data_IF_768337601633
#
_entry.id   IF_768337601633
#
_cell.length_a   1.000
_cell.length_b   1.000
_cell.length_c   1.000
_cell.angle_alpha   90.00
_cell.angle_beta   90.00
_cell.angle_gamma   90.00
#
_symmetry.space_group_name_H-M   'P 1'
#
loop_
_entity.id
_entity.type
_entity.pdbx_description
1 polymer ?
#
# COMPACT_ATOMS: atom_id res chain seq x y z
N UNK A 1 43.37 -29.22 1.34
CA UNK A 1 43.18 -27.50 1.35
C UNK A 1 41.57 -27.68 1.82
N UNK A 2 41.76 -26.57 2.85
CA UNK A 2 40.73 -26.13 3.49
C UNK A 2 39.84 -25.19 2.87
N UNK A 3 38.38 -25.25 3.12
CA UNK A 3 37.83 -24.54 2.05
C UNK A 3 37.73 -22.79 2.80
N UNK A 4 37.81 -21.44 1.79
CA UNK A 4 38.27 -20.51 1.98
C UNK A 4 36.71 -19.81 2.60
N UNK A 5 36.57 -19.96 3.68
CA UNK A 5 35.78 -19.17 5.25
C UNK A 5 35.20 -17.93 4.85
N UNK A 6 35.79 -17.12 3.85
CA UNK A 6 35.70 -15.72 3.66
C UNK A 6 34.97 -15.50 2.27
N UNK A 7 34.22 -16.48 1.46
CA UNK A 7 33.63 -16.20 0.32
C UNK A 7 32.42 -17.15 0.48
N UNK A 8 31.79 -17.17 0.06
CA UNK A 8 30.23 -17.47 -0.21
C UNK A 8 30.15 -18.92 -0.77
N UNK A 9 29.82 -20.26 -0.82
CA UNK A 9 30.03 -21.30 -1.75
C UNK A 9 28.47 -21.05 -2.87
N UNK A 10 28.53 -22.30 -3.89
CA UNK A 10 27.94 -21.66 -4.62
C UNK A 10 26.68 -22.05 -4.39
N UNK A 11 26.14 -22.38 -3.72
CA UNK A 11 24.32 -22.05 -3.32
C UNK A 11 24.37 -20.74 -3.03
N UNK A 12 25.11 -20.36 -2.00
CA UNK A 12 24.83 -18.92 -1.29
C UNK A 12 25.16 -17.48 -2.62
N UNK A 13 26.24 -18.17 -3.65
CA UNK A 13 26.51 -17.11 -4.73
C UNK A 13 24.61 -17.19 -5.39
N UNK A 14 24.44 -18.46 -5.88
CA UNK A 14 23.15 -18.54 -6.47
C UNK A 14 21.82 -17.79 -5.74
N UNK A 15 21.82 -17.89 -4.70
CA UNK A 15 20.76 -17.35 -4.04
C UNK A 15 20.55 -15.36 -3.87
N UNK A 16 22.07 -15.47 -3.95
CA UNK A 16 22.66 -13.94 -4.04
C UNK A 16 22.69 -13.22 -5.27
N UNK A 17 21.89 -14.32 -6.37
CA UNK A 17 22.02 -13.82 -7.52
C UNK A 17 21.35 -11.92 -7.96
N UNK A 18 20.29 -11.88 -7.14
CA UNK A 18 19.36 -10.98 -7.45
C UNK A 18 19.42 -9.65 -6.26
N UNK A 19 20.59 -9.73 -5.60
CA UNK A 19 20.84 -8.97 -4.38
C UNK A 19 21.50 -7.47 -5.12
N UNK A 20 21.44 -6.02 -4.57
CA UNK A 20 21.51 -5.21 -5.84
C UNK A 20 23.49 -5.11 -5.13
N UNK A 21 23.73 -4.69 -6.51
CA UNK A 21 25.35 -4.61 -6.61
C UNK A 21 25.38 -3.06 -7.54
N UNK A 22 25.84 -2.24 -6.99
CA UNK A 22 26.46 -1.04 -7.82
C UNK A 22 27.12 -1.55 -9.39
N UNK A 23 26.20 -0.86 -10.28
CA UNK A 23 26.85 -1.23 -11.68
C UNK A 23 28.01 -0.17 -12.02
N UNK A 24 28.95 -0.70 -12.28
CA UNK A 24 30.10 0.38 -13.06
C UNK A 24 30.12 0.44 -14.28
N UNK A 25 28.89 0.18 -15.12
CA UNK A 25 29.00 0.75 -16.59
C UNK A 25 27.70 0.61 -16.49
N UNK A 26 26.75 1.47 -17.88
CA UNK A 26 25.82 1.65 -18.42
C UNK A 26 24.76 0.28 -18.59
N UNK A 27 23.97 0.47 -18.81
CA UNK A 27 22.84 -0.84 -18.81
C UNK A 27 22.61 -1.04 -20.29
N UNK A 28 22.64 -2.19 -21.29
CA UNK A 28 22.51 -1.94 -22.29
C UNK A 28 20.89 -2.88 -22.88
N UNK A 29 19.83 -2.29 -23.28
CA UNK A 29 18.72 -3.09 -23.12
C UNK A 29 18.02 -2.61 -24.66
N UNK A 30 17.29 -3.49 -25.65
CA UNK A 30 16.63 -2.58 -26.84
C UNK A 30 15.62 -1.92 -26.19
N UNK A 31 14.91 -1.31 -27.35
CA UNK A 31 13.56 -0.86 -26.52
C UNK A 31 12.58 -1.57 -27.03
N UNK A 32 12.86 -2.93 -28.09
CA UNK A 32 12.01 -4.08 -28.14
C UNK A 32 11.99 -4.87 -26.64
N UNK A 33 13.01 -5.34 -25.94
CA UNK A 33 13.31 -6.39 -24.87
C UNK A 33 12.56 -5.28 -23.57
N UNK A 34 12.93 -4.06 -23.67
CA UNK A 34 12.11 -3.33 -22.90
C UNK A 34 10.31 -3.43 -22.45
N UNK A 35 9.89 -3.00 -23.87
CA UNK A 35 8.22 -3.20 -24.23
C UNK A 35 7.95 -4.77 -23.95
N UNK A 36 8.43 -5.53 -24.05
CA UNK A 36 8.39 -7.13 -23.83
C UNK A 36 8.25 -7.10 -22.03
N UNK A 37 9.73 -6.97 -21.32
CA UNK A 37 9.84 -6.79 -19.70
C UNK A 37 8.82 -6.25 -19.27
N UNK A 38 8.53 -4.64 -19.71
CA UNK A 38 7.10 -4.17 -19.14
C UNK A 38 5.66 -4.64 -18.35
N UNK A 39 5.79 -5.77 -19.97
CA UNK A 39 4.34 -6.65 -19.39
C UNK A 39 4.54 -7.46 -18.31
N UNK A 40 5.75 -7.84 -17.61
CA UNK A 40 5.53 -8.89 -17.00
C UNK A 40 5.43 -8.26 -15.55
N UNK A 41 5.82 -6.93 -15.01
CA UNK A 41 5.80 -6.28 -13.69
C UNK A 41 5.10 -5.26 -14.04
N UNK A 42 3.72 -5.42 -14.44
CA UNK A 42 2.78 -4.70 -14.92
C UNK A 42 1.69 -4.39 -13.52
N UNK A 43 1.32 -3.92 -12.41
CA UNK A 43 0.54 -4.10 -11.14
C UNK A 43 -0.56 -3.24 -11.81
N UNK A 44 -0.46 -2.44 -12.00
CA UNK A 44 -1.61 -1.08 -12.25
C UNK A 44 -2.70 -1.77 -13.61
N UNK A 45 -3.89 -1.33 -13.73
CA UNK A 45 -5.02 -1.76 -15.30
C UNK A 45 -3.84 -1.05 -16.43
N UNK A 46 -4.44 -1.95 -17.33
CA UNK A 46 -3.67 -1.39 -18.60
C UNK A 46 -4.40 -0.85 -19.54
N UNK A 47 -3.65 0.36 -19.57
CA UNK A 47 -4.66 1.67 -20.33
C UNK A 47 -5.20 1.22 -21.81
N UNK A 48 -4.40 0.36 -22.50
CA UNK A 48 -4.43 -0.50 -23.83
C UNK A 48 -5.44 -1.54 -23.63
N UNK A 49 -5.71 -2.11 -22.21
CA UNK A 49 -7.35 -3.16 -22.25
C UNK A 49 -8.46 -2.45 -22.44
N UNK A 50 -9.11 -3.03 -23.11
CA UNK A 50 -10.49 -2.47 -23.48
C UNK A 50 -11.55 -3.46 -23.10
N UNK A 51 -10.81 -4.45 -22.15
CA UNK A 51 -11.83 -6.09 -21.97
C UNK A 51 -11.83 -6.04 -20.38
N UNK A 52 -12.82 -5.31 -20.12
CA UNK A 52 -13.68 -5.62 -18.24
C UNK A 52 -13.18 -6.55 -18.04
N UNK A 53 -12.56 -7.33 -16.94
CA UNK A 53 -12.93 -8.47 -15.82
C UNK A 53 -14.20 -8.67 -15.92
N UNK A 54 -14.89 -10.09 -15.70
CA UNK A 54 -16.07 -10.60 -15.70
C UNK A 54 -16.31 -10.12 -14.54
N UNK A 55 -17.56 -9.22 -13.70
CA UNK A 55 -17.81 -9.37 -12.37
C UNK A 55 -19.44 -9.47 -11.91
N UNK A 56 -19.98 -10.84 -12.48
CA UNK A 56 -20.83 -11.34 -12.96
C UNK A 56 -21.05 -11.80 -11.14
N UNK A 57 -21.78 -11.88 -10.46
CA UNK A 57 -21.88 -12.22 -8.79
C UNK A 57 -20.64 -12.30 -7.78
N UNK A 58 -19.46 -10.86 -8.30
CA UNK A 58 -18.89 -10.58 -7.38
C UNK A 58 -19.14 -9.54 -6.46
N UNK A 59 -19.25 -9.81 -5.39
CA UNK A 59 -19.06 -8.62 -4.11
C UNK A 59 -18.43 -8.05 -3.66
N UNK A 60 -16.95 -8.43 -3.79
CA UNK A 60 -16.09 -8.14 -2.89
C UNK A 60 -15.70 -6.51 -2.64
N UNK A 61 -15.61 -5.98 -1.82
CA UNK A 61 -14.91 -4.90 -1.27
C UNK A 61 -13.76 -4.03 -2.31
N UNK A 62 -14.45 -3.25 -3.12
CA UNK A 62 -13.54 -2.44 -4.73
C UNK A 62 -13.27 -1.04 -4.25
N UNK A 63 -13.74 -0.87 -2.66
CA UNK A 63 -13.60 0.56 -2.05
C UNK A 63 -12.05 0.83 -2.16
N UNK A 64 -11.36 2.19 -3.03
CA UNK A 64 -10.00 2.35 -2.94
C UNK A 64 -9.55 2.95 -1.99
N UNK A 65 -10.43 3.11 -0.59
CA UNK A 65 -10.33 3.68 1.02
C UNK A 65 -10.27 3.05 1.66
N UNK A 66 -10.72 1.90 1.55
CA UNK A 66 -10.28 0.46 2.70
C UNK A 66 -8.66 0.40 3.06
N UNK A 67 -8.44 0.57 4.18
CA UNK A 67 -7.03 0.50 4.78
C UNK A 67 -7.04 -0.70 5.61
N UNK A 68 -5.93 -1.33 5.67
CA UNK A 68 -5.30 -2.15 6.88
C UNK A 68 -4.60 -1.63 7.45
N UNK A 69 -4.27 -2.44 8.83
CA UNK A 69 -3.87 -1.79 9.85
C UNK A 69 -2.38 -0.92 9.68
N UNK A 70 -1.65 -1.47 8.83
CA UNK A 70 -0.34 -1.07 8.48
C UNK A 70 -0.78 0.52 7.59
N UNK A 71 -1.81 0.31 6.84
CA UNK A 71 -2.00 1.51 5.74
C UNK A 71 -2.80 2.88 6.92
N UNK A 72 -3.30 2.53 7.51
CA UNK A 72 -4.06 3.12 8.45
C UNK A 72 -3.30 3.89 9.57
N UNK A 73 -2.44 3.12 10.52
CA UNK A 73 -1.54 3.55 11.29
C UNK A 73 -0.94 4.69 10.18
N UNK A 74 -0.32 4.47 9.07
CA UNK A 74 0.71 5.46 7.73
C UNK A 74 -0.14 6.73 7.73
N UNK A 75 -1.72 6.85 7.18
CA UNK A 75 -2.09 7.79 7.13
C UNK A 75 -2.70 8.26 8.23
N UNK A 76 -2.57 7.87 9.68
CA UNK A 76 -3.10 8.48 10.85
C UNK A 76 -1.65 9.35 11.35
N UNK A 77 -0.24 8.68 11.16
CA UNK A 77 0.44 9.53 11.46
C UNK A 77 0.99 10.44 10.16
N UNK A 78 0.85 10.25 8.69
CA UNK A 78 0.89 11.03 7.92
C UNK A 78 0.22 12.92 8.10
N UNK A 79 -1.37 12.67 9.09
CA UNK A 79 -1.75 13.65 9.22
C UNK A 79 -1.77 14.87 10.40
N UNK A 80 -1.73 15.95 9.99
CA UNK A 80 -1.23 17.13 10.61
C UNK A 80 -1.82 17.52 12.20
N UNK A 81 -2.97 16.55 12.18
CA UNK A 81 -4.02 17.09 13.71
C UNK A 81 -3.92 18.75 14.07
N UNK A 82 -4.36 19.22 12.91
CA UNK A 82 -4.78 20.75 12.99
C UNK A 82 -5.48 20.77 14.26
N UNK A 83 -5.20 22.45 14.65
CA UNK A 83 -5.99 22.77 16.01
C UNK A 83 -7.51 22.95 15.66
N UNK A 84 -7.41 23.96 14.76
CA UNK A 84 -8.37 24.20 13.71
C UNK A 84 -8.90 23.48 12.46
N UNK A 85 -9.28 22.11 13.04
CA UNK A 85 -9.58 21.31 11.66
C UNK A 85 -10.61 21.34 10.98
N UNK A 86 -10.68 21.90 9.46
CA UNK A 86 -11.44 22.52 8.21
C UNK A 86 -12.06 21.41 8.13
N UNK A 87 -11.57 19.97 8.11
CA UNK A 87 -12.43 18.67 7.91
C UNK A 87 -13.79 18.32 9.13
N UNK A 88 -13.30 18.91 9.82
CA UNK A 88 -14.14 18.80 11.32
C UNK A 88 -15.51 19.78 11.24
N UNK A 89 -14.96 20.84 10.53
CA UNK A 89 -16.50 22.12 10.20
C UNK A 89 -16.75 21.94 8.86
N UNK A 90 -16.52 21.10 7.86
CA UNK A 90 -17.25 20.75 6.72
C UNK A 90 -18.26 18.78 6.97
N UNK A 91 -17.68 18.50 7.98
CA UNK A 91 -18.39 17.41 8.39
C UNK A 91 -19.99 17.75 9.09
N UNK A 92 -20.67 17.56 8.56
CA UNK A 92 -22.78 17.64 8.79
C UNK A 92 -23.16 16.94 10.35
N UNK A 93 -22.13 16.08 10.68
CA UNK A 93 -22.29 15.42 12.63
C UNK A 93 -21.59 15.98 13.32
N UNK A 94 -20.41 16.94 12.61
CA UNK A 94 -19.13 18.14 13.79
C UNK A 94 -18.57 16.87 14.48
N UNK A 95 -18.12 15.44 14.07
CA UNK A 95 -17.06 14.20 14.14
C UNK A 95 -15.62 15.12 14.41
N UNK A 96 -15.37 15.12 15.83
CA UNK A 96 -13.56 15.17 16.11
C UNK A 96 -12.49 14.09 15.47
N UNK A 97 -12.53 14.40 14.04
CA UNK A 97 -11.52 13.70 13.53
C UNK A 97 -10.28 14.04 14.00
N UNK A 98 -9.71 14.98 14.70
CA UNK A 98 -8.37 15.32 15.36
C UNK A 98 -8.37 14.01 16.35
N UNK A 99 -9.33 14.17 17.45
CA UNK A 99 -8.90 12.99 18.03
C UNK A 99 -9.10 11.82 17.52
N UNK A 100 -9.70 11.04 16.89
CA UNK A 100 -9.99 10.00 16.26
C UNK A 100 -8.54 9.86 15.66
N UNK A 101 -8.04 10.68 14.42
CA UNK A 101 -6.94 10.11 14.04
C UNK A 101 -5.91 9.78 14.97
N UNK A 102 -5.80 10.68 15.71
CA UNK A 102 -4.68 10.66 16.98
C UNK A 102 -4.60 9.77 17.80
N UNK A 103 -5.94 8.88 18.36
CA UNK A 103 -5.96 7.70 18.86
C UNK A 103 -5.71 6.38 18.20
N UNK A 104 -5.82 6.59 16.70
CA UNK A 104 -5.57 5.11 15.62
C UNK A 104 -3.76 5.42 15.62
N UNK A 105 -3.37 7.16 15.16
CA UNK A 105 -2.43 6.73 15.38
C UNK A 105 -0.90 5.86 16.50
N UNK A 106 -1.75 6.23 18.07
CA UNK A 106 -1.31 5.97 19.36
C UNK A 106 -1.30 4.72 19.27
N UNK A 107 -2.10 3.62 18.73
CA UNK A 107 -2.19 2.72 18.41
C UNK A 107 -3.30 2.01 20.45
N UNK A 108 -3.35 3.10 20.62
CA UNK A 108 -4.08 3.06 22.38
C UNK A 108 -5.40 1.55 22.29
N UNK A 109 -5.78 1.35 21.14
CA UNK A 109 -6.86 0.45 20.57
C UNK A 109 -6.13 -0.54 20.10
N UNK A 110 -5.54 -1.54 20.45
CA UNK A 110 -5.64 -3.03 19.87
C UNK A 110 -6.61 -3.80 19.69
N UNK A 111 -7.35 -3.64 20.45
CA UNK A 111 -8.75 -4.50 20.69
C UNK A 111 -10.05 -3.63 19.32
N UNK A 112 -9.65 -2.65 19.12
CA UNK A 112 -10.67 -1.58 18.21
C UNK A 112 -10.44 -1.92 16.78
N UNK A 113 -9.03 -2.48 16.45
CA UNK A 113 -8.96 -2.49 14.97
C UNK A 113 -10.14 -3.42 14.19
N UNK A 114 -10.97 -3.99 15.26
CA UNK A 114 -12.38 -4.59 14.81
C UNK A 114 -13.26 -3.55 14.25
N UNK A 115 -13.12 -2.57 15.27
CA UNK A 115 -14.33 -1.29 15.06
C UNK A 115 -14.00 0.20 13.94
N UNK A 116 -12.74 -0.39 13.41
CA UNK A 116 -11.90 0.48 12.43
C UNK A 116 -12.83 -0.09 11.13
N UNK A 117 -13.42 -1.12 10.76
CA UNK A 117 -14.16 -2.04 10.19
C UNK A 117 -15.72 -1.39 10.28
N UNK A 118 -16.61 -1.37 11.01
CA UNK A 118 -17.86 -1.11 11.58
C UNK A 118 -18.14 0.43 11.82
N UNK A 119 -17.32 1.58 12.45
CA UNK A 119 -18.08 2.91 12.59
C UNK A 119 -17.02 3.75 11.62
N UNK A 120 -16.10 3.77 11.14
CA UNK A 120 -15.14 4.81 9.99
C UNK A 120 -16.23 3.84 8.89
N UNK A 121 -16.07 2.89 8.34
CA UNK A 121 -16.44 2.35 7.12
C UNK A 121 -18.46 2.71 6.62
N UNK A 122 -18.92 2.15 7.90
CA UNK A 122 -20.63 2.72 7.97
C UNK A 122 -20.79 3.84 7.68
N UNK A 123 -19.97 4.95 8.24
CA UNK A 123 -20.30 6.34 8.81
C UNK A 123 -20.18 7.27 7.36
N UNK A 124 -19.10 6.66 6.51
CA UNK A 124 -18.31 7.52 5.73
C UNK A 124 -18.38 6.73 4.00
N UNK A 125 -18.55 5.41 4.39
CA UNK A 125 -19.19 4.73 3.08
C UNK A 125 -20.69 4.78 1.96
N UNK A 126 -21.53 4.73 3.07
CA UNK A 126 -22.98 4.99 2.83
C UNK A 126 -23.87 6.35 2.69
N UNK A 127 -23.03 7.67 3.63
CA UNK A 127 -23.67 8.63 3.35
C UNK A 127 -22.80 10.11 2.94
N UNK A 128 -21.37 9.69 2.81
CA UNK A 128 -20.84 10.42 2.94
C UNK A 128 -20.18 10.68 1.04
N UNK A 129 -20.55 10.09 0.04
CA UNK A 129 -20.63 10.04 -1.67
C UNK A 129 -22.31 10.89 -1.12
#
# INVERSE_FOLDING_TARGET
>A
MAPVLSKDAADIESILALNPRTQTHATLRSTSAKKVDKKHWKRNTDKNCTKCEKLENNFDDIKHTTLGERGALREAMRCLKCADAPCQKSCPTNLDIKSFITSIANKVNSDLALQMKITALILVSMICD
#
